data_IF_239289805151
#
_entry.id   IF_239289805151
#
_cell.length_a   1.000
_cell.length_b   1.000
_cell.length_c   1.000
_cell.angle_alpha   90.00
_cell.angle_beta   90.00
_cell.angle_gamma   90.00
#
_symmetry.space_group_name_H-M   'P 1'
#
loop_
_entity.id
_entity.type
_entity.pdbx_description
1 polymer ?
#
# COMPACT_ATOMS: atom_id res chain seq x y z
N UNK A 1 -16.37 6.60 9.34
CA UNK A 1 -15.58 6.16 11.12
C UNK A 1 -16.45 4.70 11.00
N UNK A 2 -15.76 3.45 10.99
CA UNK A 2 -16.49 2.42 10.97
C UNK A 2 -16.66 2.22 12.76
N UNK A 3 -17.67 1.75 13.62
CA UNK A 3 -18.23 1.67 14.54
C UNK A 3 -18.50 0.22 14.97
N UNK A 4 -18.34 -0.41 15.91
CA UNK A 4 -18.64 -1.60 16.45
C UNK A 4 -18.87 -1.90 17.96
N UNK A 5 -19.84 -2.37 18.09
CA UNK A 5 -20.69 -2.99 19.69
C UNK A 5 -20.18 -3.62 19.82
N UNK A 6 -19.73 -5.43 19.35
CA UNK A 6 -19.64 -6.60 19.36
C UNK A 6 -18.28 -6.99 20.33
N UNK A 7 -17.76 -6.63 19.19
CA UNK A 7 -15.87 -6.43 19.32
C UNK A 7 -14.92 -5.27 19.32
N UNK A 8 -13.97 -5.37 19.93
CA UNK A 8 -12.92 -4.59 19.60
C UNK A 8 -12.49 -4.13 17.82
N UNK A 9 -12.53 -3.61 17.04
CA UNK A 9 -11.95 -3.33 16.08
C UNK A 9 -10.50 -3.30 15.85
N UNK A 10 -9.62 -3.85 15.40
CA UNK A 10 -8.49 -3.25 14.41
C UNK A 10 -8.06 -2.48 13.64
N UNK A 11 -6.97 -2.02 13.87
CA UNK A 11 -6.51 -1.49 12.05
C UNK A 11 -4.71 -0.81 12.45
N UNK A 12 -3.54 -0.31 11.79
CA UNK A 12 -2.52 0.00 11.58
C UNK A 12 -2.32 1.23 11.29
N UNK A 13 -1.24 2.09 12.10
CA UNK A 13 -0.74 3.94 11.72
C UNK A 13 -0.83 3.91 10.40
N UNK A 14 -0.57 3.12 9.61
CA UNK A 14 -0.34 3.50 8.32
C UNK A 14 0.65 2.33 6.86
N UNK A 15 2.10 3.09 7.13
CA UNK A 15 3.08 2.77 6.59
C UNK A 15 3.31 1.01 6.47
N UNK A 16 3.19 0.35 5.02
CA UNK A 16 4.02 -0.67 5.39
C UNK A 16 5.04 -1.09 3.91
N UNK A 17 5.32 -2.50 4.23
CA UNK A 17 6.54 -2.22 3.36
C UNK A 17 6.50 -2.69 2.13
N UNK A 18 7.27 -1.74 0.85
CA UNK A 18 7.08 -1.77 -0.20
C UNK A 18 7.71 -2.89 -0.82
N UNK A 19 7.43 -3.44 -1.79
CA UNK A 19 8.64 -4.42 -2.61
C UNK A 19 9.70 -3.07 -3.37
N UNK A 20 10.93 -4.21 -3.50
CA UNK A 20 11.87 -3.86 -3.76
C UNK A 20 11.82 -2.76 -5.27
N UNK A 21 10.93 -3.54 -5.77
CA UNK A 21 10.80 -3.55 -7.90
C UNK A 21 9.91 -1.69 -7.35
N UNK A 22 9.49 -1.57 -6.74
CA UNK A 22 8.42 -0.32 -6.41
C UNK A 22 9.36 0.66 -5.62
N UNK A 23 10.24 0.48 -5.10
CA UNK A 23 11.32 1.37 -4.37
C UNK A 23 12.49 1.83 -5.18
N UNK A 24 12.39 0.65 -6.70
CA UNK A 24 13.75 1.20 -7.44
C UNK A 24 13.29 1.86 -8.22
N UNK A 25 11.74 1.78 -8.80
CA UNK A 25 10.94 2.77 -9.60
C UNK A 25 10.92 4.52 -8.93
N UNK A 26 10.37 4.20 -7.55
CA UNK A 26 10.41 5.54 -6.89
C UNK A 26 11.54 6.42 -6.82
N UNK A 27 12.53 5.38 -6.45
CA UNK A 27 14.19 5.86 -6.21
C UNK A 27 14.18 6.80 -7.89
N UNK A 28 14.50 5.85 -9.10
CA UNK A 28 14.80 6.62 -10.42
C UNK A 28 13.76 7.56 -10.45
N UNK A 29 12.64 7.88 -10.22
CA UNK A 29 11.73 9.14 -10.43
C UNK A 29 12.61 10.19 -9.46
N UNK A 30 12.77 9.90 -8.55
CA UNK A 30 13.43 11.24 -7.31
C UNK A 30 14.58 11.56 -7.83
N UNK A 31 15.51 10.86 -8.74
CA UNK A 31 17.15 10.69 -9.02
C UNK A 31 16.89 11.56 -10.47
N UNK A 32 15.79 11.61 -11.26
CA UNK A 32 15.55 11.95 -12.37
C UNK A 32 16.00 11.27 -13.36
N UNK A 33 16.36 10.14 -13.43
CA UNK A 33 16.87 8.69 -14.40
C UNK A 33 15.04 8.39 -14.77
N UNK A 34 15.21 8.43 -16.53
CA UNK A 34 14.42 7.78 -17.47
C UNK A 34 13.45 6.76 -16.74
N UNK A 35 11.94 6.95 -16.91
CA UNK A 35 11.19 5.88 -16.41
C UNK A 35 10.17 6.56 -16.72
N UNK A 36 9.18 4.68 -17.31
CA UNK A 36 8.02 5.09 -17.56
C UNK A 36 7.39 5.21 -16.63
N UNK A 37 6.46 6.71 -16.82
CA UNK A 37 5.53 6.87 -15.73
C UNK A 37 4.46 6.23 -15.29
N UNK A 38 3.73 5.89 -16.69
CA UNK A 38 2.35 4.81 -16.70
C UNK A 38 2.81 3.66 -16.10
N UNK A 39 4.36 3.39 -16.50
CA UNK A 39 4.70 1.51 -15.45
C UNK A 39 4.72 1.70 -13.91
N UNK A 40 5.38 2.86 -13.51
CA UNK A 40 5.33 3.47 -12.04
C UNK A 40 3.61 3.38 -11.54
N UNK A 41 2.83 3.92 -12.09
CA UNK A 41 1.65 3.83 -11.76
C UNK A 41 0.87 2.79 -11.61
N UNK A 42 0.67 2.11 -12.70
CA UNK A 42 0.36 1.06 -12.85
C UNK A 42 1.21 -0.11 -11.37
N UNK A 43 2.36 -0.04 -11.43
CA UNK A 43 2.76 -0.91 -10.31
C UNK A 43 2.19 -0.43 -9.19
N UNK A 44 2.35 1.19 -8.33
CA UNK A 44 1.63 1.37 -7.46
C UNK A 44 0.62 0.82 -7.51
N UNK A 45 -0.27 0.78 -8.40
CA UNK A 45 -1.95 0.54 -8.07
C UNK A 45 -2.05 -0.68 -8.20
N UNK A 46 -1.18 -1.98 -8.52
CA UNK A 46 -1.44 -3.05 -8.04
C UNK A 46 -1.15 -3.46 -6.41
N UNK A 47 0.53 -2.84 -6.42
CA UNK A 47 0.76 -3.22 -4.89
C UNK A 47 -0.01 -2.60 -3.85
N UNK A 48 -0.95 -1.67 -4.06
CA UNK A 48 -2.34 -1.27 -3.29
C UNK A 48 -2.80 -2.34 -3.07
N UNK A 49 -3.09 -2.72 -4.31
CA UNK A 49 -4.44 -3.72 -3.95
C UNK A 49 -3.83 -5.28 -3.69
N UNK A 50 -2.35 -5.56 -3.54
CA UNK A 50 -2.14 -6.54 -2.39
C UNK A 50 -2.16 -6.31 -1.01
N UNK A 51 -1.75 -5.35 -0.95
CA UNK A 51 -1.15 -5.17 0.65
C UNK A 51 -2.72 -5.22 1.26
N UNK A 52 -3.86 -4.34 0.28
CA UNK A 52 -4.68 -3.99 1.27
C UNK A 52 -5.87 -5.72 0.85
N UNK A 53 -5.25 -6.36 0.50
CA UNK A 53 -5.83 -8.01 0.01
C UNK A 53 -4.76 -8.36 1.52
N UNK A 54 -3.87 -8.46 1.81
CA UNK A 54 -2.45 -8.87 2.60
C UNK A 54 -3.33 -8.72 4.08
N UNK A 55 -3.64 -7.04 4.26
CA UNK A 55 -4.82 -6.35 5.26
C UNK A 55 -5.74 -7.28 5.94
N UNK A 56 -6.41 -7.79 4.65
CA UNK A 56 -8.10 -8.31 5.03
C UNK A 56 -7.85 -9.55 5.50
N UNK A 57 -6.68 -10.55 4.41
CA UNK A 57 -6.41 -11.57 5.16
C UNK A 57 -6.07 -12.14 6.15
N UNK A 58 -5.32 -10.83 6.85
CA UNK A 58 -4.89 -10.88 8.79
C UNK A 58 -6.06 -10.48 9.37
N UNK A 59 -7.42 -10.44 8.67
CA UNK A 59 -8.30 -9.61 9.69
C UNK A 59 -8.32 -8.07 10.26
N UNK A 60 -7.68 -7.98 9.66
CA UNK A 60 -7.80 -5.99 9.61
C UNK A 60 -9.30 -5.44 9.10
N UNK A 61 -9.75 -5.08 10.11
CA UNK A 61 -11.16 -4.51 10.17
C UNK A 61 -11.49 -3.24 9.37
N UNK A 62 -10.01 -2.24 9.72
CA UNK A 62 -9.92 -0.64 8.69
C UNK A 62 -9.05 -0.96 8.16
N UNK A 63 -8.79 -1.23 7.21
CA UNK A 63 -7.59 -1.16 5.92
C UNK A 63 -7.57 0.30 5.53
N UNK A 64 -5.92 0.30 5.35
CA UNK A 64 -5.55 1.51 4.55
C UNK A 64 -5.24 1.31 3.36
N UNK A 65 -4.01 2.69 2.27
CA UNK A 65 -3.72 1.90 1.29
C UNK A 65 -1.65 1.69 1.57
N UNK A 66 -1.47 1.71 2.93
CA UNK A 66 0.39 1.42 3.12
C UNK A 66 1.01 2.29 3.11
N UNK A 67 0.41 3.55 2.93
CA UNK A 67 1.09 4.53 2.28
C UNK A 67 2.40 4.33 1.33
N UNK A 68 1.70 3.24 0.51
CA UNK A 68 2.74 2.47 -1.04
C UNK A 68 3.09 4.03 -1.90
#
# INVERSE_FOLDING_TARGET
>A
MIRSIDRILTTHAGALPRSDELRRMILARAEGQPHEESALAARLKSEVAEVVRKQIACGIDSVNDGEL
#
